data_IF_139691845500
#
_entry.id   IF_139691845500
#
_cell.length_a   1.000
_cell.length_b   1.000
_cell.length_c   1.000
_cell.angle_alpha   90.00
_cell.angle_beta   90.00
_cell.angle_gamma   90.00
#
_symmetry.space_group_name_H-M   'P 1'
#
loop_
_entity.id
_entity.type
_entity.pdbx_description
1 polymer ?
#
# COMPACT_ATOMS: atom_id res chain seq x y z
N UNK A 1 5.04 -7.71 27.48
CA UNK A 1 4.35 -9.03 26.94
C UNK A 1 4.29 -9.09 25.33
N UNK A 2 5.47 -9.52 24.65
CA UNK A 2 5.63 -9.77 23.44
C UNK A 2 5.71 -10.99 22.90
N UNK A 3 4.91 -11.29 21.96
CA UNK A 3 4.64 -12.95 21.96
C UNK A 3 3.77 -12.39 20.13
N UNK A 4 4.71 -12.64 19.20
CA UNK A 4 4.32 -13.50 18.31
C UNK A 4 2.91 -12.68 17.19
N UNK A 5 4.02 -12.11 16.11
CA UNK A 5 3.49 -12.16 14.85
C UNK A 5 4.34 -12.29 13.91
N UNK A 6 5.90 -11.78 14.97
CA UNK A 6 7.18 -11.95 13.85
C UNK A 6 7.96 -13.46 14.12
N UNK A 7 7.17 -14.73 13.77
CA UNK A 7 7.74 -15.77 14.22
C UNK A 7 6.89 -17.21 13.94
N UNK A 8 6.03 -16.94 12.59
CA UNK A 8 5.30 -18.10 12.29
C UNK A 8 6.67 -18.84 11.26
N UNK A 9 7.06 -20.37 11.69
CA UNK A 9 8.28 -20.78 10.94
C UNK A 9 7.89 -20.78 9.23
N UNK A 10 8.77 -20.80 8.85
CA UNK A 10 9.07 -20.35 7.46
C UNK A 10 8.00 -21.55 6.58
N UNK A 11 7.69 -22.87 6.82
CA UNK A 11 7.17 -23.84 6.98
C UNK A 11 5.85 -23.17 7.01
N UNK A 12 5.54 -22.92 8.38
CA UNK A 12 3.65 -22.42 9.21
C UNK A 12 3.39 -21.27 7.55
N UNK A 13 4.49 -20.44 7.60
CA UNK A 13 3.79 -19.67 6.57
C UNK A 13 3.68 -19.84 5.21
N UNK A 14 4.53 -20.91 4.42
CA UNK A 14 4.22 -21.17 3.45
C UNK A 14 2.77 -22.23 3.29
N UNK A 15 2.43 -22.76 4.28
CA UNK A 15 1.25 -23.54 4.55
C UNK A 15 0.18 -22.52 4.50
N UNK A 16 0.37 -21.73 5.63
CA UNK A 16 -0.95 -20.58 5.13
C UNK A 16 -1.04 -19.47 4.25
N UNK A 17 -0.28 -18.73 3.44
CA UNK A 17 -0.31 -18.64 2.12
C UNK A 17 -0.77 -20.08 0.73
N UNK A 18 -0.35 -21.04 0.99
CA UNK A 18 -1.02 -21.54 0.10
C UNK A 18 -2.60 -22.21 0.53
N UNK A 19 -2.51 -22.64 1.63
CA UNK A 19 -4.29 -22.67 2.24
C UNK A 19 -5.00 -21.50 1.41
N UNK A 20 -4.40 -19.86 1.72
CA UNK A 20 -5.01 -18.83 1.28
C UNK A 20 -5.06 -18.96 0.13
N UNK A 21 -4.06 -19.19 -1.34
CA UNK A 21 -4.30 -19.08 -2.40
C UNK A 21 -5.30 -19.98 -2.76
N UNK A 22 -5.65 -21.18 -2.29
CA UNK A 22 -6.62 -22.26 -2.50
C UNK A 22 -8.31 -22.07 -2.28
N UNK A 23 -7.89 -21.23 -1.10
CA UNK A 23 -9.64 -20.90 -0.71
C UNK A 23 -10.03 -20.25 -1.95
N UNK A 24 -11.59 -20.52 -1.99
CA UNK A 24 -12.61 -20.42 -3.20
C UNK A 24 -12.43 -18.38 -2.77
N UNK A 25 -12.52 -17.77 -3.51
CA UNK A 25 -13.06 -16.50 -3.60
C UNK A 25 -14.62 -15.78 -2.78
N UNK A 26 -15.01 -16.77 -2.96
CA UNK A 26 -16.19 -16.42 -1.66
C UNK A 26 -16.23 -16.79 -0.23
N UNK A 27 -15.31 -17.46 -0.39
CA UNK A 27 -15.20 -18.03 1.06
C UNK A 27 -14.01 -16.78 1.95
N UNK A 28 -13.03 -16.49 1.45
CA UNK A 28 -11.87 -15.57 1.86
C UNK A 28 -12.69 -13.94 1.31
N UNK A 29 -13.74 -13.56 0.68
CA UNK A 29 -14.75 -11.95 1.23
C UNK A 29 -13.50 -11.27 0.16
N UNK A 30 -12.52 -11.51 -0.38
CA UNK A 30 -11.20 -10.65 -0.97
C UNK A 30 -12.01 -10.91 -3.01
N UNK A 31 -11.64 -10.01 -3.47
CA UNK A 31 -11.28 -10.28 -4.86
C UNK A 31 -9.83 -10.92 -5.07
N UNK A 32 -9.49 -12.02 -6.11
CA UNK A 32 -8.67 -12.67 -6.45
C UNK A 32 -7.49 -12.46 -6.69
N UNK A 33 -7.40 -11.53 -7.05
CA UNK A 33 -5.96 -10.40 -6.83
C UNK A 33 -5.52 -9.82 -5.91
N UNK A 34 -6.24 -9.64 -4.76
CA UNK A 34 -5.79 -9.05 -3.38
C UNK A 34 -5.76 -10.59 -2.72
N UNK A 35 -6.24 -11.39 -2.80
CA UNK A 35 -5.82 -13.06 -2.38
C UNK A 35 -4.55 -13.46 -2.80
N UNK A 36 -4.21 -13.41 -3.92
CA UNK A 36 -2.85 -13.77 -4.40
C UNK A 36 -2.03 -12.60 -4.05
N UNK A 37 -2.07 -11.68 -3.79
CA UNK A 37 -1.13 -10.74 -3.30
C UNK A 37 -0.66 -10.98 -1.55
N UNK A 38 -2.05 -11.39 -1.12
CA UNK A 38 -1.54 -11.74 0.57
C UNK A 38 -1.41 -12.37 0.46
N UNK A 39 -1.36 -13.47 -0.11
CA UNK A 39 -1.00 -14.74 -0.13
C UNK A 39 0.55 -15.08 -0.16
N UNK A 40 1.33 -14.27 -1.46
CA UNK A 40 2.30 -13.66 -1.82
C UNK A 40 3.27 -13.10 -1.11
N UNK A 41 2.65 -12.15 -0.24
CA UNK A 41 3.02 -10.87 0.68
C UNK A 41 3.19 -11.82 2.30
N UNK A 42 2.22 -13.11 2.34
CA UNK A 42 2.49 -13.70 3.56
C UNK A 42 3.83 -14.61 3.66
N UNK A 43 3.77 -15.48 2.36
CA UNK A 43 5.05 -16.16 1.88
C UNK A 43 6.11 -15.58 1.65
N UNK A 44 5.92 -14.54 1.43
CA UNK A 44 7.77 -13.99 1.27
C UNK A 44 7.93 -13.01 2.78
N UNK A 45 7.07 -12.10 3.06
CA UNK A 45 7.37 -11.24 4.44
C UNK A 45 8.03 -12.16 5.62
N UNK A 46 9.44 -12.50 5.97
CA UNK A 46 10.39 -12.18 7.51
C UNK A 46 9.83 -11.73 8.59
N UNK A 47 9.61 -10.70 8.00
CA UNK A 47 8.77 -9.25 9.36
C UNK A 47 7.53 -8.81 9.09
N UNK A 48 7.10 -8.06 9.76
CA UNK A 48 5.74 -7.19 9.66
C UNK A 48 6.08 -6.38 8.99
N UNK A 49 7.16 -5.63 8.76
CA UNK A 49 7.81 -4.58 7.97
C UNK A 49 7.78 -4.88 6.58
N UNK A 50 7.99 -6.22 6.18
CA UNK A 50 8.51 -7.17 4.90
C UNK A 50 6.56 -6.96 4.28
N UNK A 51 5.91 -7.71 5.45
CA UNK A 51 4.67 -7.76 4.59
C UNK A 51 3.99 -6.71 4.47
N UNK A 52 4.16 -5.50 5.25
CA UNK A 52 3.31 -4.17 5.05
C UNK A 52 4.02 -3.65 3.56
N UNK A 53 5.32 -3.68 3.56
CA UNK A 53 6.04 -3.27 2.01
C UNK A 53 5.58 -4.29 0.99
N UNK A 54 5.40 -5.49 1.17
CA UNK A 54 4.25 -6.36 0.16
C UNK A 54 2.99 -6.18 -0.33
N UNK A 55 2.41 -5.63 1.18
CA UNK A 55 1.05 -5.39 0.69
C UNK A 55 0.98 -3.87 0.14
N UNK A 56 1.77 -2.88 0.19
CA UNK A 56 1.54 -1.21 0.18
C UNK A 56 2.15 -1.24 -1.88
N UNK A 57 3.25 -2.34 -1.76
CA UNK A 57 4.07 -1.99 -3.01
C UNK A 57 3.40 -3.05 -4.59
N UNK A 58 3.00 -2.46 -5.45
CA UNK A 58 2.21 -3.05 -6.55
C UNK A 58 3.25 -4.33 -7.04
N UNK A 59 4.63 -3.99 -7.08
CA UNK A 59 5.72 -5.23 -7.23
C UNK A 59 6.52 -5.80 -6.05
N UNK A 60 6.35 -6.98 -6.26
CA UNK A 60 6.83 -8.30 -5.18
C UNK A 60 8.22 -8.23 -5.17
N UNK A 61 9.36 -7.74 -6.08
CA UNK A 61 10.19 -7.21 -5.91
C UNK A 61 10.36 -5.65 -6.69
N UNK A 62 10.18 -4.41 -6.11
CA UNK A 62 10.28 -3.31 -6.74
C UNK A 62 12.24 -2.97 -6.94
N UNK A 63 12.87 -3.89 -6.06
CA UNK A 63 14.58 -3.62 -6.40
C UNK A 63 15.06 -4.25 -8.24
N UNK A 64 14.03 -5.05 -8.64
CA UNK A 64 14.90 -5.54 -10.09
C UNK A 64 14.48 -4.31 -10.95
N UNK A 65 13.78 -3.11 -10.56
CA UNK A 65 13.43 -2.21 -11.44
C UNK A 65 14.04 -0.86 -11.22
N UNK A 66 15.00 -1.28 -10.07
CA UNK A 66 16.00 0.03 -10.45
C UNK A 66 17.09 0.03 -10.64
N UNK A 67 18.06 0.90 -10.65
CA UNK A 67 19.51 0.50 -11.31
C UNK A 67 20.50 0.20 -10.20
N UNK A 68 21.32 -0.53 -10.09
CA UNK A 68 21.94 -1.27 -8.77
C UNK A 68 22.33 -0.46 -7.56
N UNK A 69 23.03 1.30 -8.59
CA UNK A 69 22.80 2.40 -7.37
C UNK A 69 21.86 3.02 -7.05
N UNK A 70 20.43 2.87 -6.79
CA UNK A 70 19.47 3.39 -6.33
C UNK A 70 19.01 1.69 -5.26
N UNK A 71 19.60 0.76 -5.49
CA UNK A 71 18.60 -0.34 -4.56
C UNK A 71 19.60 -0.39 -3.25
N UNK A 72 20.34 0.08 -3.21
CA UNK A 72 21.45 0.50 -1.90
C UNK A 72 20.52 1.70 -1.15
N UNK A 73 20.24 2.13 -1.69
CA UNK A 73 19.40 3.69 -1.19
C UNK A 73 18.40 3.20 -0.20
N UNK A 74 17.42 2.18 -1.21
CA UNK A 74 15.82 2.04 -0.52
C UNK A 74 16.28 1.27 0.50
N UNK A 75 17.07 0.57 0.76
CA UNK A 75 17.61 -0.84 1.94
C UNK A 75 18.04 0.14 3.11
N UNK A 76 18.57 1.31 2.93
CA UNK A 76 18.69 2.19 3.79
C UNK A 76 17.70 2.70 4.29
N UNK A 77 16.62 2.76 4.47
CA UNK A 77 15.18 3.36 5.25
C UNK A 77 15.25 2.54 6.35
N UNK A 78 15.96 3.24 7.40
CA UNK A 78 16.35 3.30 9.00
C UNK A 78 14.90 2.39 9.39
N UNK A 79 15.56 1.50 10.52
CA UNK A 79 14.47 0.68 11.26
C UNK A 79 13.69 1.58 11.93
N UNK A 80 12.16 1.12 11.72
CA UNK A 80 11.66 1.89 12.72
C UNK A 80 11.26 1.26 14.29
N UNK A 81 10.99 1.97 14.92
CA UNK A 81 11.01 1.58 16.41
C UNK A 81 9.40 0.92 16.62
N UNK A 82 10.06 0.14 17.70
CA UNK A 82 9.12 -1.10 18.17
C UNK A 82 7.96 -0.60 18.71
N UNK A 83 6.67 -0.70 18.15
CA UNK A 83 5.53 -0.59 18.67
C UNK A 83 4.80 -1.75 19.48
N UNK A 84 4.24 -2.00 20.45
CA UNK A 84 3.40 -2.44 20.97
C UNK A 84 2.36 -3.22 20.70
N UNK A 85 1.70 -3.05 19.15
CA UNK A 85 0.80 -4.14 19.24
C UNK A 85 1.64 -4.14 17.35
N UNK A 86 1.31 -5.34 16.45
CA UNK A 86 1.75 -5.92 15.43
C UNK A 86 0.79 -4.77 14.39
N UNK A 87 -0.56 -4.59 15.22
CA UNK A 87 -1.14 -3.37 14.24
C UNK A 87 -0.82 -1.93 14.29
N UNK A 88 -0.29 -1.57 15.28
CA UNK A 88 0.51 -0.15 15.86
C UNK A 88 2.19 -0.48 15.36
N UNK A 89 2.77 -1.43 14.80
CA UNK A 89 3.51 -1.44 14.03
C UNK A 89 3.33 -1.63 12.76
N UNK A 90 2.38 -1.77 11.92
CA UNK A 90 1.84 -1.22 10.82
C UNK A 90 1.33 -0.14 10.97
N UNK A 91 0.74 0.21 11.48
CA UNK A 91 0.10 1.82 11.27
C UNK A 91 1.54 2.89 10.98
N UNK A 92 3.23 2.63 12.33
CA UNK A 92 3.69 3.37 12.20
C UNK A 92 4.49 3.17 10.32
N UNK A 93 4.63 2.10 10.08
CA UNK A 93 5.05 1.92 9.09
C UNK A 93 4.22 2.63 7.91
N UNK A 94 2.51 2.71 7.90
CA UNK A 94 1.86 3.09 7.25
C UNK A 94 2.22 4.99 7.11
N UNK A 95 2.58 5.30 8.57
CA UNK A 95 2.69 6.65 8.49
C UNK A 95 4.25 7.06 7.95
N UNK A 96 4.94 6.18 8.05
CA UNK A 96 6.59 6.98 7.64
C UNK A 96 6.76 6.60 6.17
N UNK A 97 5.71 5.57 5.41
CA UNK A 97 5.97 5.12 3.92
C UNK A 97 4.81 5.64 3.07
N UNK A 98 3.89 4.63 3.36
CA UNK A 98 3.11 5.00 2.58
C UNK A 98 2.26 6.12 2.52
N UNK A 99 1.62 6.68 3.94
CA UNK A 99 1.47 7.78 4.03
C UNK A 99 2.01 9.83 3.42
N UNK A 100 3.45 9.37 3.69
CA UNK A 100 4.03 10.39 3.14
C UNK A 100 4.72 10.39 1.48
N UNK A 101 5.10 8.50 1.17
CA UNK A 101 5.90 9.10 0.14
C UNK A 101 4.62 8.07 -1.51
N UNK A 102 3.64 8.04 -0.81
CA UNK A 102 2.18 7.81 -1.90
C UNK A 102 1.24 8.70 -1.66
N UNK A 103 0.23 8.83 -0.33
CA UNK A 103 -0.53 9.34 -0.50
C UNK A 103 0.03 11.01 -0.31
N UNK A 104 0.20 11.75 0.40
CA UNK A 104 0.45 13.15 0.03
C UNK A 104 1.29 13.75 -0.62
N UNK A 105 2.17 13.11 -0.81
CA UNK A 105 3.23 13.13 -2.00
C UNK A 105 2.34 14.05 -3.28
N UNK A 106 1.07 12.82 -3.80
CA UNK A 106 0.41 12.98 -4.81
C UNK A 106 -0.58 14.02 -4.92
N UNK A 107 -1.22 14.28 -3.83
CA UNK A 107 -2.42 15.52 -3.80
C UNK A 107 -1.68 16.58 -3.47
N UNK A 108 -0.36 16.78 -2.74
CA UNK A 108 0.22 18.17 -2.77
C UNK A 108 0.71 18.64 -4.20
N UNK A 109 1.46 17.66 -4.88
CA UNK A 109 2.32 17.74 -6.08
C UNK A 109 1.10 18.47 -7.46
N UNK A 110 0.11 17.59 -7.43
CA UNK A 110 -1.58 17.99 -8.21
C UNK A 110 -1.94 19.08 -8.26
N UNK A 111 -2.26 19.66 -6.61
CA UNK A 111 -2.51 20.87 -6.39
C UNK A 111 -2.25 21.65 -6.52
N UNK A 112 -0.93 21.51 -6.45
CA UNK A 112 0.19 22.71 -6.53
C UNK A 112 0.53 23.05 -7.62
N UNK A 113 0.66 22.02 -9.11
CA UNK A 113 0.57 22.10 -10.29
C UNK A 113 -0.69 23.19 -10.64
N UNK A 114 -1.89 23.70 -10.20
CA UNK A 114 -2.38 24.46 -10.18
C UNK A 114 -2.76 25.74 -9.27
N UNK A 115 -1.61 25.67 -8.80
CA UNK A 115 -1.63 26.99 -7.53
C UNK A 115 -2.65 26.65 -6.43
N UNK A 116 -3.12 25.53 -6.02
CA UNK A 116 -3.71 25.54 -4.69
C UNK A 116 -3.08 24.58 -3.61
N UNK A 117 -3.24 24.84 -2.56
CA UNK A 117 -3.06 24.38 -1.32
C UNK A 117 -4.05 23.79 -0.48
N UNK A 118 -3.46 22.01 -0.47
CA UNK A 118 -4.50 21.00 0.27
C UNK A 118 -4.13 21.48 1.71
N UNK A 119 -5.15 21.52 2.20
CA UNK A 119 -5.39 20.83 3.66
C UNK A 119 -5.59 19.52 4.51
N UNK A 120 -5.08 18.77 5.11
CA UNK A 120 -5.19 17.41 5.89
C UNK A 120 -5.40 17.41 7.16
N UNK A 121 -6.52 18.01 7.67
CA UNK A 121 -6.86 18.04 9.09
C UNK A 121 -6.75 17.21 9.71
N UNK A 122 -7.00 16.12 9.52
CA UNK A 122 -6.81 14.81 10.38
C UNK A 122 -5.19 14.23 10.54
N UNK A 123 -4.58 15.27 9.94
CA UNK A 123 -2.87 15.13 9.97
C UNK A 123 -2.03 16.34 10.98
N UNK A 124 -3.54 17.27 11.17
CA UNK A 124 -3.09 17.86 12.91
C UNK A 124 -2.53 17.54 13.64
N UNK A 125 -1.43 17.90 14.11
CA UNK A 125 -0.63 17.40 15.20
C UNK A 125 -1.33 16.82 16.30
N UNK A 126 -2.18 17.44 17.10
CA UNK A 126 -3.09 17.33 18.41
C UNK A 126 -4.10 16.20 18.12
N UNK A 127 -4.99 16.34 16.76
CA UNK A 127 -5.76 15.18 16.28
C UNK A 127 -4.71 13.85 16.39
N UNK A 128 -3.23 13.76 15.67
CA UNK A 128 -2.39 12.60 15.15
C UNK A 128 -2.14 11.86 16.86
N UNK A 129 -1.80 13.21 17.79
CA UNK A 129 -1.16 12.87 18.94
C UNK A 129 -2.48 12.04 19.74
N UNK A 130 -4.18 12.35 20.06
CA UNK A 130 -4.77 11.32 20.49
C UNK A 130 -4.98 10.62 19.89
N UNK A 131 -5.30 10.49 18.09
CA UNK A 131 -5.55 9.49 17.62
C UNK A 131 -4.71 8.35 18.07
N UNK A 132 -2.79 8.54 18.35
CA UNK A 132 -1.73 7.41 18.17
C UNK A 132 -2.24 7.03 19.89
N UNK A 133 -2.45 7.91 20.76
CA UNK A 133 -2.56 7.65 22.25
C UNK A 133 -4.21 6.81 22.35
N UNK A 134 -5.08 6.74 21.51
CA UNK A 134 -6.61 5.89 21.77
C UNK A 134 -5.76 4.27 21.91
N UNK A 135 -6.28 3.50 22.95
CA UNK A 135 -6.71 2.00 22.56
C UNK A 135 -6.82 1.31 21.75
N UNK A 136 -6.09 0.23 21.23
CA UNK A 136 -6.34 0.32 20.13
C UNK A 136 -8.00 -0.88 20.00
N UNK A 137 -8.39 -1.09 20.85
CA UNK A 137 -9.93 -1.15 21.15
C UNK A 137 -10.85 0.21 20.47
N UNK A 138 -10.69 0.81 20.54
CA UNK A 138 -10.79 2.67 20.39
C UNK A 138 -11.25 2.60 18.63
N UNK A 139 -9.61 1.80 18.05
CA UNK A 139 -9.62 2.11 16.43
C UNK A 139 -10.02 0.74 15.72
N UNK A 140 -9.96 -0.41 16.39
CA UNK A 140 -10.40 -1.26 15.88
C UNK A 140 -11.40 -2.16 16.66
N UNK A 141 -12.50 -2.42 16.41
CA UNK A 141 -13.62 -3.20 17.47
C UNK A 141 -14.52 -4.48 16.67
N UNK A 142 -14.63 -5.27 17.17
CA UNK A 142 -14.89 -6.45 16.29
C UNK A 142 -14.55 -6.64 14.71
N UNK A 143 -13.59 -6.22 14.22
CA UNK A 143 -13.23 -6.42 13.17
C UNK A 143 -13.64 -4.61 12.01
N UNK A 144 -14.06 -3.97 13.13
CA UNK A 144 -14.81 -2.46 12.78
C UNK A 144 -13.38 -1.66 12.73
N UNK A 145 -12.98 -0.95 11.40
CA UNK A 145 -11.95 0.18 12.07
C UNK A 145 -12.61 1.28 12.46
N UNK A 146 -11.72 2.30 12.70
CA UNK A 146 -12.25 4.06 12.65
C UNK A 146 -13.48 3.71 13.54
N UNK A 147 -13.26 2.82 14.79
CA UNK A 147 -14.35 2.66 15.57
C UNK A 147 -14.75 3.92 16.12
N UNK A 148 -13.90 4.41 17.15
CA UNK A 148 -14.09 5.70 17.73
C UNK A 148 -14.21 6.67 17.26
N UNK A 149 -13.84 7.16 15.66
CA UNK A 149 -14.24 8.14 14.61
C UNK A 149 -15.91 7.71 14.33
N UNK A 150 -16.28 6.34 13.61
CA UNK A 150 -17.68 6.36 13.53
C UNK A 150 -18.46 6.98 14.75
N UNK A 151 -18.55 5.99 15.41
CA UNK A 151 -19.37 6.84 16.66
C UNK A 151 -19.30 7.93 17.21
N UNK A 152 -18.12 9.07 16.90
CA UNK A 152 -18.15 10.53 16.61
C UNK A 152 -18.97 10.98 15.57
N UNK A 153 -19.11 10.25 14.79
CA UNK A 153 -19.48 11.01 13.11
C UNK A 153 -20.97 10.49 13.39
N UNK A 154 -21.58 9.44 13.77
CA UNK A 154 -23.03 8.95 14.02
C UNK A 154 -23.63 10.54 14.64
N UNK A 155 -23.37 11.09 15.60
CA UNK A 155 -23.70 12.37 16.14
C UNK A 155 -24.33 13.56 14.89
N UNK A 156 -23.17 13.49 13.50
CA UNK A 156 -23.22 15.07 13.10
C UNK A 156 -23.72 14.56 11.62
N UNK A 157 -23.86 13.36 11.25
CA UNK A 157 -24.02 12.75 9.69
C UNK A 157 -24.64 11.60 9.67
N UNK A 158 -25.97 11.02 9.00
CA UNK A 158 -26.57 10.20 8.66
C UNK A 158 -26.05 9.09 8.76
N UNK A 159 -26.15 8.02 8.98
CA UNK A 159 -25.78 6.71 9.41
C UNK A 159 -25.15 6.03 8.80
N UNK A 160 -26.22 6.01 7.07
CA UNK A 160 -25.96 5.44 5.63
C UNK A 160 -24.69 5.88 4.76
N UNK A 161 -24.29 7.36 5.29
CA UNK A 161 -23.18 7.77 5.09
C UNK A 161 -21.97 7.56 5.72
N UNK A 162 -22.16 6.92 6.72
CA UNK A 162 -21.14 6.28 7.81
C UNK A 162 -20.76 4.58 7.80
N UNK A 163 -21.61 4.29 7.24
CA UNK A 163 -21.78 2.46 7.49
C UNK A 163 -21.60 2.15 6.22
N UNK A 164 -21.56 3.00 4.82
CA UNK A 164 -21.50 2.40 3.47
C UNK A 164 -20.03 1.46 3.85
N UNK A 165 -20.05 1.05 2.82
CA UNK A 165 -19.00 -0.57 2.53
C UNK A 165 -17.64 0.70 2.19
N UNK A 166 -16.56 0.32 2.61
CA UNK A 166 -15.16 1.65 2.24
C UNK A 166 -14.81 0.96 0.56
N UNK A 167 -14.91 2.30 -0.43
CA UNK A 167 -14.89 2.36 -1.46
C UNK A 167 -13.39 3.17 -1.32
N UNK A 168 -12.31 2.84 -2.61
CA UNK A 168 -11.01 2.66 -2.74
C UNK A 168 -11.50 4.03 -3.53
N UNK A 169 -10.44 5.00 -3.88
CA UNK A 169 -10.31 5.45 -5.08
C UNK A 169 -9.68 5.08 -5.78
N UNK A 170 -9.77 4.17 -6.29
CA UNK A 170 -9.44 3.92 -7.82
C UNK A 170 -9.38 4.54 -9.29
N UNK A 171 -8.02 5.21 -9.53
CA UNK A 171 -8.24 5.81 -11.25
C UNK A 171 -8.40 4.83 -12.13
N UNK A 172 -8.71 4.59 -13.30
CA UNK A 172 -8.75 3.37 -14.21
C UNK A 172 -7.23 3.72 -14.62
N UNK A 173 -5.91 3.71 -14.01
CA UNK A 173 -4.68 4.16 -14.29
C UNK A 173 -4.43 3.28 -15.59
N UNK A 174 -5.17 1.82 -15.45
CA UNK A 174 -4.34 1.51 -16.79
C UNK A 174 -5.36 1.09 -18.00
N UNK A 175 -6.70 1.21 -17.91
CA UNK A 175 -7.27 1.96 -19.22
C UNK A 175 -6.71 3.46 -19.58
N UNK A 176 -6.01 3.99 -19.04
CA UNK A 176 -5.84 5.50 -19.58
C UNK A 176 -4.50 5.33 -20.52
N UNK A 177 -3.31 4.59 -19.60
CA UNK A 177 -2.40 4.38 -20.10
C UNK A 177 -1.99 3.65 -21.06
N UNK A 178 -3.41 2.90 -21.49
CA UNK A 178 -3.19 2.04 -22.64
C UNK A 178 -3.82 2.57 -23.97
N UNK A 179 -4.84 3.19 -23.88
CA UNK A 179 -5.72 4.61 -24.41
C UNK A 179 -4.98 6.12 -24.45
N UNK A 180 -6.11 6.72 -23.97
CA UNK A 180 -5.46 8.29 -24.16
C UNK A 180 -4.06 8.43 -23.92
N UNK A 181 -3.09 7.92 -22.68
CA UNK A 181 -1.89 8.40 -22.24
C UNK A 181 -0.66 7.50 -22.66
N UNK A 182 -1.13 6.74 -23.39
CA UNK A 182 -0.10 5.40 -24.16
C UNK A 182 0.67 6.40 -24.77
N UNK A 183 0.41 7.78 -25.28
CA UNK A 183 1.47 8.05 -26.47
C UNK A 183 2.21 8.56 -25.24
N UNK A 184 1.84 9.48 -24.48
CA UNK A 184 2.83 10.12 -23.48
C UNK A 184 3.30 9.31 -22.51
N UNK A 185 3.14 7.85 -21.86
CA UNK A 185 3.69 6.87 -21.16
C UNK A 185 4.91 6.58 -22.16
N UNK A 186 5.20 6.33 -23.60
CA UNK A 186 6.03 6.02 -24.23
C UNK A 186 6.84 6.66 -24.71
N UNK A 187 6.71 7.97 -24.62
CA UNK A 187 7.47 9.27 -24.45
C UNK A 187 8.41 8.85 -23.35
N UNK A 188 7.83 9.14 -22.48
CA UNK A 188 8.69 8.56 -20.79
C UNK A 188 9.35 7.47 -20.69
N UNK A 189 8.47 6.46 -21.55
CA UNK A 189 9.42 4.61 -21.27
C UNK A 189 10.46 4.49 -21.87
N UNK A 190 10.95 5.50 -23.05
CA UNK A 190 11.78 5.43 -23.78
C UNK A 190 13.24 4.24 -23.29
N UNK A 191 13.87 3.62 -23.73
CA UNK A 191 14.83 3.10 -23.38
C UNK A 191 15.72 4.23 -22.87
N UNK A 192 16.23 4.89 -24.49
CA UNK A 192 17.27 5.81 -23.94
C UNK A 192 17.29 7.08 -22.89
N UNK A 193 16.01 7.19 -22.57
CA UNK A 193 15.73 8.53 -21.72
C UNK A 193 15.63 7.86 -20.43
N UNK A 194 15.37 6.23 -19.77
CA UNK A 194 15.41 5.57 -18.99
C UNK A 194 16.37 5.52 -18.70
N UNK A 195 17.57 5.25 -19.70
CA UNK A 195 19.15 4.80 -19.25
C UNK A 195 19.31 6.02 -19.01
N UNK A 196 19.55 7.37 -19.61
CA UNK A 196 20.10 8.74 -19.41
C UNK A 196 19.40 8.90 -17.55
N UNK A 197 18.42 9.12 -17.34
CA UNK A 197 17.94 9.31 -16.28
C UNK A 197 18.24 8.67 -14.78
N UNK A 198 18.66 7.21 -15.12
CA UNK A 198 19.51 6.50 -14.02
C UNK A 198 18.96 5.84 -13.22
N UNK A 199 17.75 5.82 -12.97
CA UNK A 199 16.74 5.39 -11.59
C UNK A 199 16.20 4.04 -12.43
N UNK A 200 15.50 4.00 -13.10
CA UNK A 200 15.29 2.64 -13.84
C UNK A 200 15.36 2.17 -14.73
N UNK A 201 15.68 0.44 -14.88
CA UNK A 201 16.02 -0.41 -15.64
C UNK A 201 14.90 -0.42 -16.63
N UNK A 202 15.78 0.02 -17.90
CA UNK A 202 14.83 -0.21 -19.10
C UNK A 202 14.04 -1.55 -19.24
N UNK A 203 15.10 -2.36 -19.56
CA UNK A 203 14.83 -3.56 -20.16
C UNK A 203 13.62 -5.12 -19.02
N UNK A 204 13.28 -4.62 -17.69
CA UNK A 204 12.46 -5.23 -17.47
C UNK A 204 11.22 -3.81 -17.58
N UNK A 205 10.88 -2.87 -17.47
CA UNK A 205 9.94 -1.86 -17.83
C UNK A 205 9.90 -1.89 -19.51
N UNK A 206 10.40 -2.11 -20.31
CA UNK A 206 10.05 -2.53 -21.53
C UNK A 206 9.56 -4.00 -21.62
N UNK A 207 9.54 -5.04 -21.23
CA UNK A 207 9.20 -5.99 -20.86
C UNK A 207 7.63 -6.23 -20.64
N UNK A 208 7.62 -5.58 -19.68
CA UNK A 208 6.18 -5.25 -19.29
C UNK A 208 5.27 -4.64 -19.48
N UNK A 209 5.65 -3.27 -20.13
CA UNK A 209 4.92 -2.58 -20.89
C UNK A 209 4.25 -3.15 -21.93
N UNK A 210 4.90 -4.15 -22.76
CA UNK A 210 4.87 -4.77 -24.39
C UNK A 210 3.84 -5.98 -23.77
N UNK A 211 3.70 -6.90 -22.54
CA UNK A 211 3.43 -7.67 -21.90
C UNK A 211 1.79 -7.79 -22.43
N UNK A 212 1.24 -9.00 -23.03
CA UNK A 212 -0.47 -8.75 -22.99
C UNK A 212 -1.06 -8.53 -21.81
N UNK A 213 -2.15 -8.07 -21.85
CA UNK A 213 -2.69 -7.20 -20.73
C UNK A 213 -3.34 -8.31 -19.74
N UNK A 214 -3.32 -9.28 -19.83
CA UNK A 214 -4.21 -10.31 -19.03
C UNK A 214 -3.79 -9.84 -16.78
N UNK A 215 -2.20 -9.26 -17.10
CA UNK A 215 -2.16 -8.91 -15.10
C UNK A 215 -2.58 -7.60 -14.48
N UNK A 216 -3.02 -6.58 -15.11
CA UNK A 216 -3.63 -5.45 -14.40
C UNK A 216 -5.09 -5.05 -14.47
N UNK A 217 -5.59 -6.04 -14.63
CA UNK A 217 -7.23 -5.57 -14.91
C UNK A 217 -7.89 -6.55 -13.73
N UNK A 218 -7.59 -5.74 -12.65
CA UNK A 218 -9.08 -6.21 -11.27
C UNK A 218 -8.48 -4.82 -10.57
#
# INVERSE_FOLDING_TARGET
MQRRFGGLPPLARRALARSLALLPVSAAGLARDKQRKLAAAIRAAGSLEQLHAALTSVWADPAVLLQPHWQSAAAEAGALPEAPTAAEQLMLADARTYLLADILVKGDRAAMAVGLETRAPFLDHRVAAVAWRLPLALKIRGGTGKWALRQLLHRHVPPELIDRPKAGFAMPIGAWLRGPLRPWAEDLLDPQLLQRQGYLQPAPIQHLWRAPSTRFAS
#
